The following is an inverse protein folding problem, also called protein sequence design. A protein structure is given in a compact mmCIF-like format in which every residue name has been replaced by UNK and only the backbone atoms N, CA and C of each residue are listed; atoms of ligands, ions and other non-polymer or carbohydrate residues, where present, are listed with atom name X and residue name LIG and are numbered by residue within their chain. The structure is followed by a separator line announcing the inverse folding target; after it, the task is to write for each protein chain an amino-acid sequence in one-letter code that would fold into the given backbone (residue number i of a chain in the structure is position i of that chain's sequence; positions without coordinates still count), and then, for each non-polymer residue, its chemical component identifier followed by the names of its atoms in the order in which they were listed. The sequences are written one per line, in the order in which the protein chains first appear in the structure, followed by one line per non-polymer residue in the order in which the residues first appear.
data_IF_301600611346
#
_entry.id   IF_301600611346
#
_cell.length_a   1.000
_cell.length_b   1.000
_cell.length_c   1.000
_cell.angle_alpha   90.00
_cell.angle_beta   90.00
_cell.angle_gamma   90.00
#
_symmetry.space_group_name_H-M   'P 1'
#
loop_
_entity.id
_entity.type
_entity.pdbx_description
1 polymer ?
#
# COMPACT_ATOMS: atom_id res chain seq x y z
N UNK A 1 -7.78 5.62 22.49
CA UNK A 1 -8.17 6.51 21.84
C UNK A 1 -9.09 5.43 20.64
N UNK A 2 -10.42 5.93 20.56
CA UNK A 2 -11.04 4.74 20.14
C UNK A 2 -11.06 5.24 18.52
N UNK A 3 -10.92 4.07 17.32
CA UNK A 3 -10.87 4.07 16.19
C UNK A 3 -11.61 2.54 15.14
N UNK A 4 -11.87 3.07 14.54
CA UNK A 4 -12.52 2.01 13.24
C UNK A 4 -11.90 1.56 12.59
N UNK A 5 -11.24 0.76 11.98
CA UNK A 5 -10.73 -0.14 10.53
C UNK A 5 -11.87 -0.50 9.82
N UNK A 6 -12.09 0.26 8.70
CA UNK A 6 -12.95 0.12 7.52
C UNK A 6 -12.33 0.34 6.13
N UNK A 7 -12.86 -0.35 5.37
CA UNK A 7 -13.21 0.44 3.36
C UNK A 7 -13.03 1.95 3.53
N UNK A 8 -12.20 2.25 2.82
CA UNK A 8 -11.77 3.32 2.74
C UNK A 8 -13.36 3.89 1.79
N UNK A 9 -13.46 5.37 1.78
CA UNK A 9 -14.61 5.65 0.82
C UNK A 9 -14.27 6.59 0.11
N UNK A 10 -14.68 7.37 -1.14
CA UNK A 10 -14.18 8.19 -1.78
C UNK A 10 -14.29 9.45 -0.78
N UNK A 11 -15.19 10.08 0.28
CA UNK A 11 -14.41 10.99 1.05
C UNK A 11 -13.52 10.90 1.88
N UNK A 12 -12.80 10.05 2.11
CA UNK A 12 -11.30 9.46 2.65
C UNK A 12 -10.55 10.17 1.92
N UNK A 13 -10.78 10.08 0.36
CA UNK A 13 -9.77 10.26 -0.69
C UNK A 13 -8.35 11.62 -0.37
N UNK A 14 -8.90 12.69 0.04
CA UNK A 14 -7.90 14.27 0.15
C UNK A 14 -6.93 13.98 1.56
N UNK A 15 -7.76 12.60 2.32
CA UNK A 15 -6.52 12.28 3.76
C UNK A 15 -5.74 11.02 3.21
N UNK A 16 -6.08 10.17 2.75
CA UNK A 16 -5.37 9.03 2.03
C UNK A 16 -4.18 9.21 1.27
N UNK A 17 -4.43 10.60 0.23
CA UNK A 17 -3.21 10.86 -0.73
C UNK A 17 -1.83 10.72 0.02
N UNK A 18 -2.11 11.87 0.89
CA UNK A 18 -0.69 12.02 1.92
C UNK A 18 -0.01 11.37 2.06
N UNK A 19 -0.66 10.26 3.29
CA UNK A 19 -0.55 9.00 3.78
C UNK A 19 0.25 7.82 2.64
N UNK A 20 -0.51 8.02 1.33
CA UNK A 20 0.43 7.30 0.44
C UNK A 20 1.25 7.90 0.07
N UNK A 21 1.59 8.81 -0.40
CA UNK A 21 2.85 9.93 -0.86
C UNK A 21 3.94 9.47 0.48
N UNK A 22 3.70 9.73 1.70
CA UNK A 22 4.80 9.79 2.74
C UNK A 22 5.35 7.80 2.55
N UNK A 23 4.44 7.23 2.79
CA UNK A 23 4.63 5.67 2.38
C UNK A 23 5.78 5.34 1.41
N UNK A 24 5.06 5.98 -0.12
CA UNK A 24 6.04 5.36 -1.04
C UNK A 24 7.21 6.28 -1.34
N UNK A 25 6.84 7.60 -1.05
CA UNK A 25 8.18 8.85 -1.41
C UNK A 25 8.32 8.64 -2.97
N UNK A 26 9.45 8.99 -3.53
CA UNK A 26 9.60 9.13 -4.80
C UNK A 26 9.28 8.01 -5.65
N UNK A 27 8.75 7.07 -5.19
CA UNK A 27 8.00 5.78 -6.21
C UNK A 27 6.57 6.65 -6.55
N UNK A 28 6.08 7.55 -5.92
CA UNK A 28 4.99 8.18 -6.72
C UNK A 28 5.31 9.10 -7.76
N UNK A 29 6.45 9.56 -7.99
CA UNK A 29 6.63 10.46 -9.22
C UNK A 29 6.79 9.65 -10.25
N UNK A 30 7.22 8.58 -9.89
CA UNK A 30 7.06 7.22 -11.44
C UNK A 30 5.74 6.91 -11.71
N UNK A 31 5.34 6.61 -10.98
CA UNK A 31 3.22 6.54 -10.93
C UNK A 31 2.64 7.37 -11.34
N UNK A 32 3.01 9.03 -11.13
CA UNK A 32 2.24 9.63 -11.66
C UNK A 32 3.21 10.16 -13.16
N UNK A 33 4.14 10.07 -13.18
CA UNK A 33 4.93 10.75 -14.86
C UNK A 33 4.99 12.30 -14.41
N UNK A 34 5.07 12.81 -13.06
CA UNK A 34 5.40 13.93 -12.95
C UNK A 34 6.41 14.58 -12.28
N UNK A 35 6.95 15.74 -12.26
CA UNK A 35 8.56 15.99 -11.72
C UNK A 35 8.29 17.08 -10.90
N UNK A 36 6.85 17.54 -10.59
CA UNK A 36 7.07 18.75 -9.25
C UNK A 36 5.71 18.04 -8.40
N UNK A 37 5.81 18.65 -7.20
CA UNK A 37 5.29 17.86 -5.87
C UNK A 37 3.41 18.26 -5.84
N UNK A 38 3.46 19.31 -6.22
CA UNK A 38 1.99 19.96 -6.14
C UNK A 38 1.19 19.18 -7.10
N UNK A 39 1.70 18.76 -9.14
CA UNK A 39 1.06 18.16 -9.57
C UNK A 39 1.42 16.50 -9.87
N UNK A 40 2.20 15.97 -9.10
CA UNK A 40 2.55 14.52 -8.44
C UNK A 40 1.24 14.64 -7.59
N UNK A 41 0.94 15.15 -6.41
CA UNK A 41 -0.25 15.21 -5.50
C UNK A 41 -1.50 14.64 -6.11
N UNK A 42 -1.40 15.90 -7.09
CA UNK A 42 -2.99 16.16 -7.67
C UNK A 42 -3.44 15.18 -8.58
N UNK A 43 -2.61 14.19 -9.40
CA UNK A 43 -2.48 13.09 -10.12
C UNK A 43 -2.43 11.78 -9.19
N UNK A 44 -1.74 11.70 -8.01
CA UNK A 44 -1.71 10.78 -7.04
C UNK A 44 -3.14 10.28 -6.48
N UNK A 45 -3.66 11.88 -5.64
CA UNK A 45 -5.77 12.05 -5.70
C UNK A 45 -6.48 11.16 -6.40
N UNK A 46 -5.86 11.85 -8.26
CA UNK A 46 -6.40 11.22 -9.26
C UNK A 46 -6.47 9.35 -9.64
N UNK A 47 -5.21 8.76 -9.04
CA UNK A 47 -5.16 7.35 -9.14
C UNK A 47 -5.51 7.04 -7.71
N UNK A 48 -5.64 7.53 -6.58
CA UNK A 48 -6.42 7.31 -5.27
C UNK A 48 -7.92 6.89 -5.77
N UNK A 49 -8.71 8.50 -6.44
CA UNK A 49 -9.80 8.31 -7.02
C UNK A 49 -10.35 7.13 -8.20
N UNK A 50 -9.33 6.63 -8.90
CA UNK A 50 -9.46 5.94 -10.29
C UNK A 50 -9.61 4.24 -9.33
N UNK A 51 -10.57 3.50 -9.63
CA UNK A 51 -11.04 2.12 -9.25
C UNK A 51 -10.26 0.80 -9.63
N UNK A 52 -9.49 1.24 -10.98
CA UNK A 52 -8.54 0.44 -11.54
C UNK A 52 -7.03 0.28 -11.42
N UNK A 53 -6.76 0.93 -10.15
CA UNK A 53 -5.57 0.61 -10.25
C UNK A 53 -5.19 0.07 -8.48
N UNK A 54 -3.44 -0.30 -8.62
CA UNK A 54 -3.53 -0.61 -6.80
C UNK A 54 -3.65 -0.03 -5.97
N UNK A 55 -3.74 1.72 -5.94
CA UNK A 55 -3.88 2.85 -5.29
C UNK A 55 -5.43 3.25 -5.34
N UNK A 56 -6.11 2.58 -5.50
CA UNK A 56 -7.38 2.91 -5.55
C UNK A 56 -7.80 2.78 -3.85
N UNK A 57 -9.07 3.55 -4.15
CA UNK A 57 -9.72 3.75 -2.76
C UNK A 57 -10.48 2.41 -1.92
N UNK A 58 -10.33 1.72 -3.39
CA UNK A 58 -11.55 0.48 -3.11
C UNK A 58 -10.05 -0.85 -2.88
N UNK A 59 -8.85 -0.56 -2.85
CA UNK A 59 -7.94 -1.67 -2.14
C UNK A 59 -7.10 -0.85 -0.64
N UNK A 60 -7.91 0.27 -0.26
CA UNK A 60 -7.72 1.28 0.74
C UNK A 60 -8.75 0.61 2.30
N UNK A 61 -7.66 0.74 3.13
CA UNK A 61 -8.09 0.55 4.61
C UNK A 61 -8.03 1.38 5.50
N UNK A 62 -8.60 2.45 6.37
CA UNK A 62 -8.39 3.39 7.07
C UNK A 62 -9.10 3.18 8.37
N UNK A 63 -7.46 3.26 9.07
CA UNK A 63 -8.08 3.44 10.77
C UNK A 63 -8.65 5.04 10.72
N UNK A 64 -9.99 5.28 11.26
CA UNK A 64 -10.53 6.09 11.32
C UNK A 64 -11.11 6.62 13.11
N UNK A 65 -10.93 7.91 13.54
CA UNK A 65 -11.05 8.11 14.79
C UNK A 65 -12.70 8.81 14.87
N UNK A 66 -13.42 9.07 15.80
CA UNK A 66 -14.75 9.70 16.14
C UNK A 66 -14.42 10.62 15.47
N UNK A 67 -13.94 11.77 14.90
CA UNK A 67 -14.34 12.98 14.04
C UNK A 67 -14.37 12.85 12.63
N UNK A 68 -13.70 11.49 12.24
CA UNK A 68 -13.35 11.01 10.80
C UNK A 68 -12.32 11.29 10.57
N UNK A 69 -11.53 11.50 10.99
CA UNK A 69 -9.99 11.68 11.02
C UNK A 69 -9.20 10.40 10.51
N UNK A 70 -8.92 10.37 9.23
CA UNK A 70 -7.69 9.38 9.17
C UNK A 70 -6.56 9.32 9.66
N UNK A 71 -6.30 8.12 10.66
CA UNK A 71 -5.30 8.34 11.43
C UNK A 71 -4.07 7.29 10.94
N UNK A 72 -4.60 6.18 9.94
CA UNK A 72 -3.46 5.42 9.48
C UNK A 72 -4.02 5.03 8.21
N UNK A 73 -3.59 4.23 7.52
CA UNK A 73 -3.90 3.30 6.03
C UNK A 73 -3.32 2.33 5.77
N UNK A 74 -3.87 0.91 5.08
CA UNK A 74 -2.86 0.04 4.93
C UNK A 74 -4.12 -0.13 3.18
N UNK A 75 -2.81 -0.04 2.41
CA UNK A 75 -3.30 -0.63 1.12
C UNK A 75 -3.09 -2.16 0.49
N UNK A 76 -4.15 -3.05 0.21
CA UNK A 76 -4.09 -4.35 -0.04
C UNK A 76 -5.12 -4.85 -1.17
N UNK A 77 -4.28 -5.50 -1.39
CA UNK A 77 -5.21 -6.43 -2.97
C UNK A 77 -4.44 -8.23 -2.82
N UNK A 78 -5.24 -9.01 -3.56
CA UNK A 78 -5.15 -10.53 -4.40
C UNK A 78 -3.52 -9.86 -5.58
N UNK A 79 -2.54 -11.22 -4.69
CA UNK A 79 -1.48 -10.87 -5.50
C UNK A 79 -1.60 -10.78 -7.18
N UNK A 80 -2.56 -11.74 -7.81
CA UNK A 80 -2.91 -12.61 -8.75
C UNK A 80 -3.25 -11.59 -9.19
N UNK A 81 -3.74 -10.33 -8.73
CA UNK A 81 -4.59 -9.41 -9.56
C UNK A 81 -3.37 -8.00 -9.72
N UNK A 82 -1.98 -8.22 -9.02
CA UNK A 82 -0.91 -6.85 -9.26
C UNK A 82 -1.14 -7.04 -10.47
N UNK A 83 -0.75 -7.76 -11.77
CA UNK A 83 -0.22 -7.39 -13.07
C UNK A 83 -1.47 -7.10 -13.76
N UNK A 84 -2.75 -7.40 -13.14
CA UNK A 84 -4.52 -6.72 -14.04
C UNK A 84 -4.30 -4.68 -13.62
N UNK A 85 -3.81 -4.85 -12.29
CA UNK A 85 -3.97 -3.36 -11.72
C UNK A 85 -3.02 -2.40 -12.03
N UNK A 86 -1.49 -3.03 -12.50
CA UNK A 86 -0.55 -2.69 -13.00
C UNK A 86 -0.52 -2.21 -14.69
N UNK A 87 -1.11 -3.39 -15.39
CA UNK A 87 -1.61 -2.84 -16.59
C UNK A 87 -2.32 -1.45 -17.08
N UNK A 88 -3.55 -1.28 -16.40
CA UNK A 88 -4.65 -0.35 -15.89
C UNK A 88 -4.11 0.95 -15.73
N UNK A 89 -3.00 0.70 -15.17
CA UNK A 89 -1.97 2.14 -15.07
C UNK A 89 -0.90 2.10 -15.77
N UNK A 90 -0.29 1.11 -16.57
CA UNK A 90 0.70 1.67 -17.47
C UNK A 90 0.10 2.26 -18.64
N UNK A 91 -1.39 1.51 -18.99
CA UNK A 91 -1.96 1.69 -20.45
C UNK A 91 -2.43 3.44 -20.44
N UNK A 92 -2.81 4.05 -19.02
CA UNK A 92 -3.30 5.45 -18.62
C UNK A 92 -2.02 6.36 -18.69
N UNK A 93 -0.88 6.24 -18.24
CA UNK A 93 0.45 6.45 -18.32
C UNK A 93 0.95 7.00 -19.83
N UNK A 94 0.89 6.10 -21.05
CA UNK A 94 0.93 5.85 -21.95
C UNK A 94 0.19 6.28 -22.81
N UNK A 95 -1.34 6.55 -22.23
CA UNK A 95 -1.88 7.60 -23.03
C UNK A 95 -1.81 8.71 -22.78
N UNK A 96 -2.17 9.32 -21.41
CA UNK A 96 -1.87 10.39 -21.08
C UNK A 96 -0.21 11.52 -21.25
N UNK A 97 1.01 10.45 -21.47
CA UNK A 97 2.43 10.93 -21.28
C UNK A 97 2.99 10.28 -22.31
N UNK A 98 1.90 9.09 -22.92
CA UNK A 98 3.10 9.21 -24.44
C UNK A 98 4.90 8.04 -23.67
N UNK A 99 4.03 7.76 -22.66
CA UNK A 99 5.53 7.13 -22.20
C UNK A 99 5.18 5.91 -21.50
N UNK A 100 6.25 4.70 -22.66
CA UNK A 100 5.94 3.32 -21.88
C UNK A 100 6.79 2.78 -20.77
N UNK A 101 5.96 3.02 -19.59
CA UNK A 101 6.31 2.40 -18.32
C UNK A 101 6.01 0.83 -17.76
N UNK A 102 6.58 0.07 -17.36
CA UNK A 102 6.76 -1.09 -16.68
C UNK A 102 6.66 -0.86 -15.25
N UNK A 103 5.68 -1.28 -14.45
CA UNK A 103 5.99 -1.50 -12.97
C UNK A 103 5.96 -2.86 -12.61
N UNK A 104 6.88 -3.16 -11.68
CA UNK A 104 7.27 -4.14 -11.34
C UNK A 104 6.14 -5.27 -10.63
N UNK A 105 6.76 -6.36 -10.75
CA UNK A 105 5.74 -7.29 -10.15
C UNK A 105 6.15 -7.05 -8.75
N UNK A 106 4.90 -7.08 -7.71
CA UNK A 106 5.56 -6.93 -6.26
C UNK A 106 4.96 -7.84 -5.27
N UNK A 107 4.37 -8.91 -6.12
CA UNK A 107 3.68 -10.54 -4.99
C UNK A 107 3.62 -12.00 -6.38
N UNK A 108 3.65 -12.85 -5.47
CA UNK A 108 3.26 -14.25 -6.17
C UNK A 108 1.74 -13.90 -6.18
N UNK A 109 1.07 -15.08 -7.32
CA UNK A 109 0.04 -15.19 -7.41
C UNK A 109 -1.23 -15.95 -6.00
N UNK A 110 -0.12 -16.38 -5.19
CA UNK A 110 -0.89 -17.14 -4.59
C UNK A 110 -0.66 -16.15 -2.63
N UNK A 111 -0.76 -15.34 -2.59
CA UNK A 111 -0.27 -14.34 -1.76
C UNK A 111 -1.45 -13.21 -1.41
N UNK A 112 -1.93 -12.87 -0.33
CA UNK A 112 -2.78 -11.56 -0.36
C UNK A 112 -1.75 -10.71 0.50
N UNK A 113 -1.33 -9.41 -1.29
CA UNK A 113 -0.42 -8.47 -0.38
C UNK A 113 -0.44 -7.31 0.29
N UNK A 114 0.25 -6.75 1.32
CA UNK A 114 -0.18 -5.59 1.91
C UNK A 114 1.02 -4.65 0.49
N UNK A 115 0.50 -3.73 -0.19
CA UNK A 115 1.30 -2.66 -0.80
C UNK A 115 1.73 -1.52 0.02
N UNK A 116 0.91 -1.04 1.11
CA UNK A 116 1.30 0.06 1.27
C UNK A 116 1.01 0.13 2.91
N UNK A 117 1.48 0.51 3.72
CA UNK A 117 1.26 0.83 5.40
C UNK A 117 1.60 2.12 5.67
N UNK A 118 0.67 2.87 6.45
CA UNK A 118 1.68 4.39 6.55
C UNK A 118 0.21 4.75 7.77
N UNK A 119 0.76 5.38 8.92
CA UNK A 119 0.57 5.90 9.94
C UNK A 119 0.73 7.47 10.19
N UNK A 120 -0.75 7.84 10.27
CA UNK A 120 -0.22 9.44 10.28
C UNK A 120 0.78 9.65 11.25
N UNK A 121 1.54 11.02 11.33
CA UNK A 121 2.54 11.35 12.27
C UNK A 121 2.33 11.94 13.58
N UNK A 122 0.79 12.25 13.60
CA UNK A 122 0.19 12.36 15.29
C UNK A 122 -0.40 11.28 15.56
N UNK A 123 -0.37 9.61 14.88
CA UNK A 123 -0.76 9.36 15.65
C UNK A 123 0.44 7.60 15.90
N UNK A 124 1.29 8.15 15.29
CA UNK A 124 2.38 7.20 15.63
C UNK A 124 2.16 6.65 17.07
N UNK A 125 3.03 5.96 17.48
CA UNK A 125 3.55 5.33 18.80
C UNK A 125 2.03 4.75 19.47
N UNK A 126 0.49 4.92 19.15
CA UNK A 126 -0.08 4.48 19.12
C UNK A 126 -0.87 2.91 19.02
N UNK A 127 0.03 2.54 18.11
CA UNK A 127 -0.27 1.43 17.80
C UNK A 127 -1.14 0.82 16.85
N UNK A 128 -1.99 1.85 15.89
CA UNK A 128 -2.15 1.78 15.35
C UNK A 128 -1.71 0.62 13.72
N UNK A 129 -0.41 0.88 13.57
CA UNK A 129 0.42 -0.30 12.37
C UNK A 129 0.24 -1.57 12.55
N UNK A 130 0.47 -1.96 14.47
CA UNK A 130 0.24 -3.04 14.39
C UNK A 130 -1.78 -3.92 14.65
N UNK A 131 -2.47 -2.53 14.88
CA UNK A 131 -3.78 -3.40 14.24
C UNK A 131 -4.36 -3.45 13.27
N UNK A 132 -3.57 -2.20 12.34
CA UNK A 132 -3.72 -2.39 10.81
C UNK A 132 -3.29 -3.72 10.24
N UNK A 133 -1.81 -4.47 10.17
CA UNK A 133 -1.39 -5.63 9.92
C UNK A 133 -2.04 -6.67 10.55
N UNK A 134 -2.87 -6.77 12.21
CA UNK A 134 -3.94 -7.71 12.69
C UNK A 134 -4.96 -7.72 11.31
N UNK A 135 -5.92 -6.74 11.28
CA UNK A 135 -6.89 -6.73 10.41
C UNK A 135 -6.40 -7.07 8.85
N UNK A 136 -5.08 -6.81 8.29
CA UNK A 136 -4.86 -7.63 7.11
C UNK A 136 -4.63 -8.91 7.24
N UNK A 137 -4.30 -9.14 8.61
CA UNK A 137 -4.60 -11.02 8.59
C UNK A 137 -5.37 -11.61 8.91
N UNK A 138 -6.76 -11.20 9.47
CA UNK A 138 -8.02 -11.14 9.40
C UNK A 138 -9.13 -11.40 8.28
N UNK A 139 -8.20 -10.35 7.07
CA UNK A 139 -8.93 -10.43 5.79
C UNK A 139 -8.17 -11.30 5.14
N UNK A 140 -6.82 -11.20 4.89
CA UNK A 140 -6.47 -12.41 4.49
C UNK A 140 -6.88 -14.06 4.82
N UNK A 141 -6.93 -14.30 5.90
CA UNK A 141 -7.29 -15.36 6.51
C UNK A 141 -9.19 -15.42 6.00
N UNK A 142 -10.33 -14.99 6.13
CA UNK A 142 -11.31 -14.90 5.91
C UNK A 142 -11.26 -14.72 4.12
N UNK A 143 -10.75 -14.45 3.28
CA UNK A 143 -10.63 -14.61 1.95
C UNK A 143 -10.22 -15.78 1.47
N UNK A 144 -9.67 -16.20 2.50
CA UNK A 144 -9.01 -18.25 2.36
C UNK A 144 -7.23 -17.85 1.73
N UNK A 145 -7.19 -17.16 1.91
CA UNK A 145 -6.02 -17.00 1.94
C UNK A 145 -4.72 -17.54 2.61
N UNK A 146 -3.32 -18.26 2.58
CA UNK A 146 -2.71 -19.11 3.08
C UNK A 146 -1.36 -18.04 3.68
N UNK A 147 -1.05 -16.71 2.98
CA UNK A 147 0.15 -16.40 2.92
C UNK A 147 -0.20 -15.04 2.68
N UNK A 148 0.10 -13.60 3.45
CA UNK A 148 0.05 -12.65 3.99
C UNK A 148 1.34 -11.95 3.71
N UNK A 149 1.78 -11.12 1.99
CA UNK A 149 3.18 -10.86 1.86
C UNK A 149 2.92 -9.20 1.98
N UNK A 150 4.34 -8.65 2.08
CA UNK A 150 4.36 -7.17 1.48
C UNK A 150 5.96 -7.13 1.64
N UNK A 151 6.67 -6.46 1.01
CA UNK A 151 7.88 -5.64 0.75
C UNK A 151 8.47 -4.35 1.77
N UNK A 152 9.63 -4.67 1.74
CA UNK A 152 10.22 -3.81 3.20
C UNK A 152 11.27 -2.95 2.51
N UNK A 153 11.56 -1.71 2.39
CA UNK A 153 12.88 -1.37 1.44
C UNK A 153 14.01 -2.13 2.69
N UNK A 154 15.14 -2.52 2.45
CA UNK A 154 16.17 -3.18 3.01
C UNK A 154 16.84 -2.10 4.93
N UNK A 155 16.47 -0.86 3.84
CA UNK A 155 16.93 0.31 5.12
C UNK A 155 16.23 0.54 5.94
N UNK A 156 14.69 0.22 6.29
CA UNK A 156 14.01 0.09 7.32
C UNK A 156 13.92 -0.47 7.79
N UNK A 157 14.83 -0.27 8.94
CA UNK A 157 15.22 -1.42 9.98
C UNK A 157 14.46 -1.30 10.96
N UNK A 158 13.40 -0.28 11.51
CA UNK A 158 12.08 -0.74 12.42
C UNK A 158 11.15 -0.81 12.21
N UNK A 159 10.79 -0.57 10.55
CA UNK A 159 9.76 -1.73 9.89
C UNK A 159 10.11 -3.02 9.91
N UNK A 160 11.01 -3.60 9.38
CA UNK A 160 10.99 -5.04 9.01
C UNK A 160 11.47 -5.39 10.75
N UNK A 161 11.92 -4.96 11.60
CA UNK A 161 11.49 -5.49 13.03
C UNK A 161 9.89 -5.39 13.57
N UNK A 162 9.06 -4.63 13.35
CA UNK A 162 8.12 -4.37 13.55
C UNK A 162 7.11 -5.82 12.81
N UNK A 163 7.50 -6.15 11.29
CA UNK A 163 7.04 -7.35 10.77
C UNK A 163 7.35 -8.63 10.97
N UNK A 164 8.61 -8.55 11.69
CA UNK A 164 9.37 -9.68 12.50
C UNK A 164 8.33 -9.89 13.36
N UNK A 165 8.35 -9.02 14.28
CA UNK A 165 7.41 -9.16 15.53
C UNK A 165 5.86 -9.96 15.33
N UNK A 166 5.27 -9.04 14.53
CA UNK A 166 4.16 -9.60 13.87
C UNK A 166 4.32 -11.29 13.22
N UNK A 167 5.19 -11.64 13.15
CA UNK A 167 5.44 -12.83 13.07
C UNK A 167 5.68 -13.35 11.22
N UNK A 168 6.00 -12.14 10.65
CA UNK A 168 6.70 -11.95 8.97
C UNK A 168 7.58 -12.34 9.09
N UNK A 169 8.31 -13.40 7.66
CA UNK A 169 9.69 -13.75 8.23
C UNK A 169 10.36 -13.38 6.53
N UNK A 170 11.63 -12.88 6.38
CA UNK A 170 12.42 -12.54 5.09
C UNK A 170 12.59 -13.76 4.62
N UNK A 171 11.79 -13.98 3.26
CA UNK A 171 12.42 -14.98 2.43
C UNK A 171 13.34 -14.96 1.61
N UNK A 172 13.00 -13.74 0.60
CA UNK A 172 14.30 -13.38 -0.72
C UNK A 172 14.47 -11.67 -0.41
N UNK A 173 15.37 -11.43 -1.37
CA UNK A 173 15.97 -10.07 -2.16
C UNK A 173 14.19 -9.54 -2.88
N UNK A 174 14.60 -8.62 -3.44
CA UNK A 174 13.02 -7.79 -4.30
C UNK A 174 13.81 -6.60 -4.91
N UNK A 175 13.30 -6.20 -5.89
CA UNK A 175 13.67 -5.03 -6.54
C UNK A 175 12.91 -4.59 -7.08
N UNK A 176 12.42 -3.21 -6.62
CA UNK A 176 11.32 -2.37 -6.95
C UNK A 176 11.97 -1.19 -7.48
N UNK A 177 11.62 -0.35 -8.50
CA UNK A 177 12.34 0.75 -9.47
C UNK A 177 13.51 1.02 -9.21
N UNK A 178 14.71 -0.20 -9.28
CA UNK A 178 16.21 -0.24 -9.16
C UNK A 178 16.38 0.07 -7.74
N UNK A 179 15.49 -0.27 -6.64
CA UNK A 179 15.57 0.05 -4.99
C UNK A 179 16.01 -1.71 -4.50
N UNK A 180 16.96 -1.58 -3.62
CA UNK A 180 16.57 -2.96 -3.16
C UNK A 180 15.80 -3.14 -2.00
N UNK A 181 14.99 -4.03 -2.14
CA UNK A 181 13.94 -4.61 -0.81
C UNK A 181 13.79 -6.36 -0.04
N UNK A 182 13.27 -6.36 0.81
CA UNK A 182 13.39 -7.78 1.63
C UNK A 182 11.73 -7.80 1.18
N UNK A 183 11.71 -9.10 0.80
CA UNK A 183 10.24 -9.84 0.55
C UNK A 183 9.85 -10.67 1.90
N UNK A 184 8.44 -10.02 2.37
CA UNK A 184 8.62 -10.49 3.86
C UNK A 184 7.04 -11.49 3.65
N UNK A 185 7.18 -12.81 4.19
CA UNK A 185 5.65 -13.52 4.44
C UNK A 185 5.45 -14.27 5.32
N UNK A 186 4.27 -13.98 5.93
CA UNK A 186 3.76 -14.36 7.11
C UNK A 186 2.76 -15.60 6.61
N UNK A 187 3.17 -16.85 6.95
CA UNK A 187 1.90 -18.04 7.03
C UNK A 187 0.71 -17.75 7.76
N UNK A 188 -0.43 -18.04 7.33
CA UNK A 188 -1.77 -18.04 7.96
C UNK A 188 -2.45 -19.60 8.51
N UNK A 189 -2.64 -19.60 9.37
CA UNK A 189 -3.57 -20.97 9.30
C UNK A 189 -4.61 -21.25 9.28
#
# INVERSE_FOLDING_TARGET
MDYVIQQAKHENIIQITPLIYEAIGDIAYNLTGETNEETMLEKLQMLVKDENNRHSYLNTFVALDGSSKVLGIIVMYDGKKGAELDRALEKSLLEEYGRTISIDVEAYDDEYYIDTICVSSEARGLGIGTELLKFAEEQAATLGYSKLSLNVEVVKLKARALYKRMGFEETEPWTIINEPFIHMVKRLK
#
